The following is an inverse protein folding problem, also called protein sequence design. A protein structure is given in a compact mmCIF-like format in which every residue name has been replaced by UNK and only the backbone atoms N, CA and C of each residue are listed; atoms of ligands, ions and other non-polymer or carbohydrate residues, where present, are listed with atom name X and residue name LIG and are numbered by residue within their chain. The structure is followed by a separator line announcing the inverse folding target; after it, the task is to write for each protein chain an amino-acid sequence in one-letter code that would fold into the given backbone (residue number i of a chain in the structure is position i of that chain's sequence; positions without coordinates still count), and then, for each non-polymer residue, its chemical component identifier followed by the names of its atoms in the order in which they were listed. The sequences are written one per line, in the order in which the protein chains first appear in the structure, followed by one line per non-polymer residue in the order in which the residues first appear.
data_IF_580762586037
#
_entry.id   IF_580762586037
#
_cell.length_a   1.000
_cell.length_b   1.000
_cell.length_c   1.000
_cell.angle_alpha   90.00
_cell.angle_beta   90.00
_cell.angle_gamma   90.00
#
_symmetry.space_group_name_H-M   'P 1'
#
loop_
_entity.id
_entity.type
_entity.pdbx_description
1 polymer ?
#
# COMPACT_ATOMS: atom_id res chain seq x y z
N UNK A 1 -40.20 -19.83 25.17
CA UNK A 1 -41.08 -19.19 24.49
C UNK A 1 -40.59 -17.89 24.44
N UNK A 2 -40.19 -17.20 23.61
CA UNK A 2 -40.22 -17.31 22.00
C UNK A 2 -39.88 -15.59 21.33
N UNK A 3 -39.57 -16.04 20.32
CA UNK A 3 -39.14 -14.99 18.83
C UNK A 3 -39.49 -13.23 19.41
N UNK A 4 -38.78 -13.00 18.43
CA UNK A 4 -38.65 -12.68 17.28
C UNK A 4 -37.41 -11.71 15.92
N UNK A 5 -37.18 -13.09 15.46
CA UNK A 5 -36.65 -12.60 14.23
C UNK A 5 -37.43 -12.14 13.04
N UNK A 6 -37.20 -11.24 12.49
CA UNK A 6 -37.61 -10.55 10.87
C UNK A 6 -37.00 -10.02 10.27
N UNK A 7 -35.78 -10.36 9.56
CA UNK A 7 -36.05 -10.69 7.85
C UNK A 7 -36.22 -9.57 7.01
N UNK A 8 -35.00 -9.07 6.16
CA UNK A 8 -35.42 -8.96 4.83
C UNK A 8 -33.93 -8.95 4.30
N UNK A 9 -33.53 -9.62 3.21
CA UNK A 9 -34.32 -10.52 2.29
C UNK A 9 -33.34 -11.56 1.47
N UNK A 10 -33.77 -12.69 1.09
CA UNK A 10 -33.65 -13.40 0.21
C UNK A 10 -33.84 -13.11 -1.56
N UNK A 11 -32.86 -13.09 -2.38
CA UNK A 11 -33.34 -13.68 -3.92
C UNK A 11 -32.07 -13.07 -4.22
N UNK A 12 -30.70 -13.57 -5.12
CA UNK A 12 -31.03 -14.45 -6.15
C UNK A 12 -30.28 -15.60 -5.95
N UNK A 13 -30.76 -17.06 -6.42
CA UNK A 13 -30.08 -18.27 -6.46
C UNK A 13 -29.21 -18.25 -7.59
N UNK A 14 -27.84 -18.25 -8.00
CA UNK A 14 -26.91 -19.09 -8.90
C UNK A 14 -26.12 -19.87 -8.59
N UNK A 15 -25.91 -21.56 -8.96
CA UNK A 15 -24.64 -21.73 -8.78
C UNK A 15 -23.63 -22.47 -8.02
N UNK A 16 -23.46 -23.65 -7.65
CA UNK A 16 -21.85 -24.01 -6.78
C UNK A 16 -21.00 -23.49 -6.72
N UNK A 17 -20.65 -22.53 -6.16
CA UNK A 17 -19.43 -21.83 -6.05
C UNK A 17 -18.29 -22.51 -5.83
N UNK A 18 -17.29 -22.53 -7.19
CA UNK A 18 -15.46 -23.13 -6.85
C UNK A 18 -14.55 -22.25 -6.87
N UNK A 19 -14.56 -21.41 -5.98
CA UNK A 19 -13.45 -20.49 -5.48
C UNK A 19 -13.18 -20.42 -4.30
N UNK A 20 -11.88 -20.06 -4.18
CA UNK A 20 -11.52 -19.90 -3.31
C UNK A 20 -11.93 -18.71 -2.04
N UNK A 21 -12.58 -19.84 -0.98
CA UNK A 21 -13.46 -18.80 0.41
C UNK A 21 -12.45 -18.13 1.05
N UNK A 22 -12.29 -16.89 1.17
CA UNK A 22 -11.92 -16.43 2.86
C UNK A 22 -12.91 -16.54 3.64
N UNK A 23 -12.66 -17.64 4.35
CA UNK A 23 -13.59 -17.81 5.70
C UNK A 23 -13.11 -17.26 7.07
N UNK A 24 -14.27 -16.73 7.74
CA UNK A 24 -13.54 -16.29 9.04
C UNK A 24 -13.43 -17.10 10.27
N UNK A 25 -12.07 -17.92 9.90
CA UNK A 25 -11.57 -18.71 11.12
C UNK A 25 -11.58 -17.71 12.38
N UNK A 26 -11.50 -18.51 13.17
CA UNK A 26 -11.22 -17.40 14.82
C UNK A 26 -9.82 -17.21 14.68
N UNK A 27 -9.56 -15.76 14.79
CA UNK A 27 -8.14 -15.37 14.50
C UNK A 27 -7.01 -15.99 15.54
N UNK A 28 -7.39 -16.39 16.31
CA UNK A 28 -6.55 -17.20 17.62
C UNK A 28 -5.98 -18.42 16.75
N UNK A 29 -6.29 -19.39 15.67
CA UNK A 29 -6.28 -20.97 15.61
C UNK A 29 -5.40 -20.07 13.87
N UNK A 30 -5.50 -19.14 13.61
CA UNK A 30 -4.72 -18.06 12.60
C UNK A 30 -3.31 -17.99 12.53
N UNK A 31 -2.86 -17.50 14.12
CA UNK A 31 -1.91 -17.20 14.29
C UNK A 31 -0.97 -18.33 14.95
N UNK A 32 -1.60 -19.29 15.29
CA UNK A 32 -1.04 -20.66 15.63
C UNK A 32 -0.35 -21.46 14.66
N UNK A 33 -1.49 -21.66 13.51
CA UNK A 33 -0.72 -21.97 11.95
C UNK A 33 0.94 -21.32 11.33
N UNK A 34 0.56 -20.13 11.52
CA UNK A 34 1.69 -19.13 11.10
C UNK A 34 2.65 -19.15 11.96
N UNK A 35 2.64 -19.35 13.47
CA UNK A 35 3.93 -19.69 14.41
C UNK A 35 4.48 -20.63 14.20
N UNK A 36 3.67 -21.61 13.82
CA UNK A 36 4.28 -23.34 13.79
C UNK A 36 4.86 -23.40 12.25
N UNK A 37 4.05 -23.11 11.08
CA UNK A 37 5.13 -22.32 9.79
C UNK A 37 6.51 -21.77 10.25
N UNK A 38 6.72 -21.23 10.96
CA UNK A 38 7.55 -19.97 10.88
C UNK A 38 8.81 -20.96 11.59
N UNK A 39 8.49 -21.91 12.83
CA UNK A 39 8.87 -22.70 13.52
C UNK A 39 9.84 -23.69 12.49
N UNK A 40 9.29 -24.41 11.85
CA UNK A 40 9.69 -25.40 10.59
C UNK A 40 10.15 -24.32 9.94
N UNK A 41 10.41 -23.37 9.15
CA UNK A 41 10.85 -23.04 8.01
C UNK A 41 12.28 -21.87 8.83
N UNK A 42 12.51 -22.26 10.20
CA UNK A 42 13.19 -21.76 10.71
C UNK A 42 13.50 -20.43 10.40
N UNK A 43 12.39 -19.70 10.50
CA UNK A 43 12.13 -18.11 10.14
C UNK A 43 12.26 -17.52 11.93
N UNK A 44 12.86 -16.53 11.97
CA UNK A 44 12.94 -15.64 13.11
C UNK A 44 11.61 -14.35 12.88
N UNK A 45 10.67 -14.64 14.08
CA UNK A 45 9.99 -12.99 14.16
C UNK A 45 11.13 -12.40 15.40
N UNK A 46 11.21 -11.28 15.43
CA UNK A 46 11.64 -10.43 16.03
C UNK A 46 10.29 -9.55 16.77
N UNK A 47 10.86 -9.16 18.26
CA UNK A 47 9.80 -7.81 18.65
C UNK A 47 9.55 -6.55 18.19
N UNK A 48 11.14 -6.68 18.27
CA UNK A 48 11.34 -4.70 18.17
C UNK A 48 12.73 -4.78 17.57
N UNK A 49 12.99 -3.26 17.16
CA UNK A 49 14.44 -3.43 16.90
C UNK A 49 15.50 -3.52 17.32
N UNK A 50 15.65 -3.61 18.68
CA UNK A 50 16.69 -4.09 19.90
C UNK A 50 16.89 -5.31 19.73
N UNK A 51 15.71 -6.41 19.77
CA UNK A 51 16.41 -7.83 19.68
C UNK A 51 16.12 -8.07 18.48
N UNK A 52 15.80 -6.91 17.18
CA UNK A 52 16.42 -7.66 15.41
C UNK A 52 17.94 -7.28 15.48
N UNK A 53 18.05 -6.45 16.15
CA UNK A 53 19.76 -5.30 15.79
C UNK A 53 20.67 -6.52 16.56
N UNK A 54 20.28 -7.19 18.18
CA UNK A 54 20.73 -7.90 19.12
C UNK A 54 21.35 -9.64 18.28
N UNK A 55 19.90 -10.39 17.54
CA UNK A 55 19.51 -11.23 17.10
C UNK A 55 20.66 -11.10 15.25
N UNK A 56 20.62 -10.25 14.70
CA UNK A 56 20.35 -10.59 13.18
C UNK A 56 21.64 -10.55 12.87
N UNK A 57 22.80 -9.14 13.87
CA UNK A 57 23.55 -9.01 13.19
C UNK A 57 25.03 -9.94 13.59
N UNK A 58 24.79 -10.74 14.58
CA UNK A 58 25.52 -12.02 14.73
C UNK A 58 25.25 -13.20 14.01
N UNK A 59 24.26 -12.89 13.25
CA UNK A 59 23.82 -14.66 12.48
C UNK A 59 24.51 -13.97 10.80
N UNK A 60 24.29 -12.49 10.69
CA UNK A 60 24.63 -12.22 9.09
C UNK A 60 26.16 -11.06 9.30
N UNK A 61 26.44 -11.01 10.17
CA UNK A 61 27.64 -9.81 10.60
C UNK A 61 26.72 -8.36 10.36
N UNK A 62 27.62 -7.60 11.25
CA UNK A 62 27.31 -6.29 11.40
C UNK A 62 26.98 -5.33 9.70
N UNK A 63 27.78 -5.92 8.70
CA UNK A 63 27.76 -4.94 7.71
C UNK A 63 26.21 -5.54 6.65
N UNK A 64 25.88 -6.38 6.83
CA UNK A 64 24.72 -7.09 6.02
C UNK A 64 23.63 -6.64 6.79
N UNK A 65 23.48 -6.23 8.41
CA UNK A 65 22.70 -6.07 8.90
C UNK A 65 22.27 -4.78 8.71
N UNK A 66 23.48 -3.96 9.18
CA UNK A 66 23.78 -2.51 8.76
C UNK A 66 22.93 -1.87 7.30
N UNK A 67 23.21 -2.62 6.11
CA UNK A 67 22.92 -2.35 4.71
C UNK A 67 21.41 -2.88 5.24
N UNK A 68 20.59 -3.56 5.19
CA UNK A 68 19.32 -4.29 5.42
C UNK A 68 18.28 -3.18 6.26
N UNK A 69 19.31 -2.57 7.33
CA UNK A 69 17.86 -1.92 8.20
C UNK A 69 18.01 -0.41 7.36
N UNK A 70 19.11 -0.28 6.60
CA UNK A 70 19.13 1.31 6.35
C UNK A 70 18.28 1.60 5.00
N UNK A 71 18.43 0.09 4.22
CA UNK A 71 17.14 -0.06 3.34
C UNK A 71 15.88 -0.22 3.41
N UNK A 72 15.38 -1.07 4.50
CA UNK A 72 13.84 -1.37 5.05
C UNK A 72 13.85 0.17 5.54
N UNK A 73 14.43 1.37 5.99
CA UNK A 73 14.21 2.66 6.85
C UNK A 73 13.72 3.64 5.60
N UNK A 74 14.40 3.21 4.81
CA UNK A 74 14.42 3.78 3.06
C UNK A 74 13.21 3.70 3.07
N UNK A 75 12.57 2.43 2.98
CA UNK A 75 11.36 1.59 2.07
C UNK A 75 10.17 2.17 2.49
N UNK A 76 10.55 2.20 4.07
CA UNK A 76 8.66 2.60 4.93
C UNK A 76 9.02 3.88 4.56
N UNK A 77 9.98 5.39 4.27
CA UNK A 77 9.46 6.45 3.91
C UNK A 77 9.26 6.32 2.49
N UNK A 78 8.27 5.75 1.76
CA UNK A 78 8.59 5.12 0.38
C UNK A 78 9.17 5.42 -0.61
N UNK A 79 10.12 5.49 -0.10
CA UNK A 79 11.85 5.35 -0.67
C UNK A 79 12.19 4.43 -1.51
N UNK A 80 12.06 3.70 -2.80
CA UNK A 80 12.88 2.42 -3.43
C UNK A 80 13.88 2.98 -4.30
N UNK A 81 14.97 2.82 -3.61
CA UNK A 81 15.98 3.47 -4.79
C UNK A 81 16.16 2.04 -5.83
N UNK A 82 16.57 2.35 -6.93
CA UNK A 82 17.59 0.78 -7.47
C UNK A 82 18.08 0.18 -6.52
N UNK A 83 19.13 0.58 -5.95
CA UNK A 83 19.99 0.07 -4.53
C UNK A 83 19.28 -0.71 -3.39
N UNK A 84 18.10 -0.32 -3.42
CA UNK A 84 17.36 -0.87 -2.29
C UNK A 84 16.98 -2.34 -2.98
N UNK A 85 16.86 -2.77 -4.04
CA UNK A 85 16.64 -4.19 -5.06
C UNK A 85 17.80 -5.12 -4.71
N UNK A 86 18.99 -4.38 -5.31
CA UNK A 86 20.27 -4.53 -5.11
C UNK A 86 20.72 -5.66 -4.05
N UNK A 87 20.28 -4.68 -3.27
CA UNK A 87 20.54 -5.43 -1.46
C UNK A 87 20.27 -6.55 -1.37
N UNK A 88 19.09 -7.20 -1.28
CA UNK A 88 18.57 -8.26 -1.33
C UNK A 88 18.80 -9.75 -2.39
N UNK A 89 18.99 -9.29 -3.69
CA UNK A 89 18.88 -9.69 -4.70
C UNK A 89 20.94 -10.25 -4.66
N UNK A 90 21.74 -9.51 -4.09
CA UNK A 90 22.65 -9.64 -3.77
C UNK A 90 23.47 -11.49 -3.78
N UNK A 91 22.49 -12.01 -2.61
CA UNK A 91 23.19 -13.01 -1.87
C UNK A 91 22.64 -13.73 -1.02
N UNK A 92 22.60 -14.62 -0.64
CA UNK A 92 21.49 -15.65 -0.40
C UNK A 92 21.87 -15.01 1.72
N UNK A 93 22.49 -14.71 1.69
CA UNK A 93 22.94 -14.50 3.63
C UNK A 93 22.06 -13.37 3.10
N UNK A 94 21.67 -11.58 2.52
CA UNK A 94 21.27 -10.47 2.85
C UNK A 94 20.18 -10.97 1.87
N UNK A 95 19.37 -11.85 1.45
CA UNK A 95 18.32 -12.50 1.39
C UNK A 95 17.30 -12.87 1.91
N UNK A 96 18.28 -14.09 3.11
CA UNK A 96 17.69 -14.05 4.71
C UNK A 96 17.61 -13.51 5.32
N UNK A 97 18.93 -12.55 5.37
CA UNK A 97 18.48 -11.32 6.82
C UNK A 97 16.97 -10.54 6.52
N UNK A 98 16.92 -9.79 4.69
CA UNK A 98 15.93 -9.21 4.79
C UNK A 98 14.32 -10.36 4.76
N UNK A 99 14.53 -11.21 4.83
CA UNK A 99 13.20 -12.61 5.14
C UNK A 99 12.68 -12.09 6.36
N UNK A 100 14.13 -12.37 7.75
CA UNK A 100 13.60 -11.88 8.40
C UNK A 100 13.59 -10.59 9.20
N UNK A 101 13.66 -9.61 8.38
CA UNK A 101 13.54 -8.32 8.82
C UNK A 101 12.27 -7.78 8.33
N UNK A 102 12.04 -8.97 7.38
CA UNK A 102 10.73 -8.36 6.82
C UNK A 102 9.57 -9.39 7.88
N UNK A 103 9.91 -10.06 8.88
CA UNK A 103 8.79 -11.00 9.70
C UNK A 103 7.61 -10.46 10.13
N UNK A 104 7.79 -9.26 10.65
CA UNK A 104 6.28 -9.19 10.93
C UNK A 104 5.38 -8.93 9.78
N UNK A 105 5.57 -8.53 8.22
CA UNK A 105 4.66 -8.10 7.03
C UNK A 105 4.87 -9.67 6.85
N UNK A 106 5.34 -10.13 6.42
CA UNK A 106 4.93 -11.57 6.21
C UNK A 106 4.40 -12.47 7.21
N UNK A 107 4.23 -12.17 8.22
CA UNK A 107 3.24 -13.12 9.40
C UNK A 107 1.97 -12.43 9.24
N UNK A 108 1.82 -10.95 9.11
CA UNK A 108 0.59 -10.37 9.18
C UNK A 108 0.04 -10.98 7.49
N UNK A 109 0.68 -11.06 6.62
CA UNK A 109 0.43 -11.66 5.30
C UNK A 109 -0.13 -13.04 5.02
N UNK A 110 0.36 -13.98 5.94
CA UNK A 110 0.53 -15.48 6.19
C UNK A 110 -1.04 -15.86 7.02
N UNK A 111 -0.96 -14.67 7.80
CA UNK A 111 -2.23 -14.92 9.01
C UNK A 111 -3.55 -14.68 7.84
N UNK A 112 -3.26 -13.36 6.82
CA UNK A 112 -4.46 -13.64 5.85
C UNK A 112 -4.35 -15.00 4.91
N UNK A 113 -3.53 -15.26 4.15
CA UNK A 113 -3.14 -16.11 3.84
C UNK A 113 -4.06 -17.85 4.48
N UNK A 114 -3.94 -17.83 5.38
CA UNK A 114 -4.01 -19.09 6.41
C UNK A 114 -5.44 -19.03 6.30
N UNK A 115 -6.65 -18.01 6.49
CA UNK A 115 -8.32 -17.73 6.07
C UNK A 115 -8.45 -18.42 4.62
N UNK A 116 -7.51 -18.78 3.81
CA UNK A 116 -7.98 -19.21 2.27
C UNK A 116 -8.25 -20.61 2.19
N UNK A 117 -9.35 -21.34 2.40
CA UNK A 117 -9.97 -22.73 1.92
C UNK A 117 -10.37 -22.89 0.56
N UNK A 118 -10.14 -23.83 0.48
CA UNK A 118 -10.56 -24.42 -0.93
C UNK A 118 -9.44 -24.56 -1.74
N UNK A 119 -8.27 -24.19 -1.56
CA UNK A 119 -7.28 -23.82 -2.60
C UNK A 119 -6.60 -24.90 -3.49
N UNK A 120 -7.18 -24.46 -4.84
CA UNK A 120 -6.19 -25.75 -5.65
C UNK A 120 -4.83 -25.62 -6.44
N UNK A 121 -5.40 -24.27 -6.72
CA UNK A 121 -3.90 -23.24 -7.59
C UNK A 121 -3.77 -22.06 -7.10
N UNK A 122 -2.16 -21.66 -6.79
CA UNK A 122 -1.96 -19.90 -6.48
C UNK A 122 -0.68 -20.15 -7.48
N UNK A 123 -0.72 -18.81 -8.21
CA UNK A 123 1.10 -18.01 -8.19
C UNK A 123 0.98 -16.84 -7.31
N UNK A 124 2.23 -16.67 -6.95
CA UNK A 124 2.94 -16.03 -6.06
C UNK A 124 3.88 -15.33 -7.05
N UNK A 125 3.11 -13.71 -8.00
CA UNK A 125 4.15 -13.09 -8.68
C UNK A 125 5.05 -11.84 -7.44
N UNK A 126 6.33 -12.42 -7.75
CA UNK A 126 7.53 -11.76 -6.98
C UNK A 126 7.60 -12.67 -5.54
N UNK A 127 7.83 -13.42 -5.66
CA UNK A 127 7.51 -14.54 -4.55
C UNK A 127 8.87 -14.33 -3.44
N UNK A 128 10.18 -13.74 -3.76
CA UNK A 128 11.06 -13.62 -2.97
C UNK A 128 11.49 -14.87 -2.43
N UNK A 129 11.98 -14.87 -1.37
CA UNK A 129 12.37 -15.96 -1.07
C UNK A 129 11.44 -17.24 -0.49
N UNK A 130 10.10 -17.07 -1.18
CA UNK A 130 9.23 -17.49 -1.07
C UNK A 130 8.64 -18.72 0.36
N UNK A 131 8.61 -17.75 1.42
CA UNK A 131 7.88 -17.57 2.38
C UNK A 131 6.53 -18.10 2.43
N UNK A 132 5.78 -16.91 1.64
CA UNK A 132 4.30 -17.23 1.02
C UNK A 132 3.76 -18.64 0.10
N UNK A 133 4.34 -18.68 -0.34
CA UNK A 133 4.48 -19.82 -1.60
C UNK A 133 4.76 -21.04 -0.60
N UNK A 134 5.68 -21.07 -0.36
CA UNK A 134 6.07 -22.14 0.67
C UNK A 134 4.64 -22.52 1.87
N UNK A 135 4.32 -21.27 3.01
CA UNK A 135 3.01 -21.62 3.23
C UNK A 135 2.19 -22.14 3.28
N UNK A 136 1.84 -21.75 1.75
CA UNK A 136 0.13 -22.03 1.15
C UNK A 136 0.69 -23.52 0.47
N UNK A 137 1.90 -23.99 0.07
CA UNK A 137 1.92 -25.20 -0.04
C UNK A 137 1.50 -25.90 0.98
N UNK A 138 2.46 -25.59 2.17
CA UNK A 138 2.21 -26.39 3.39
C UNK A 138 0.51 -26.50 4.17
N UNK A 139 -0.06 -25.51 4.05
CA UNK A 139 -0.96 -25.68 4.13
C UNK A 139 -2.27 -26.19 3.38
N UNK A 140 -1.66 -26.35 2.16
CA UNK A 140 -2.78 -26.66 1.16
C UNK A 140 -1.83 -27.53 0.31
N UNK A 141 -2.01 -29.16 0.85
CA UNK A 141 -1.11 -30.41 0.20
C UNK A 141 -1.70 -30.99 -1.29
N UNK A 142 -2.60 -30.75 -1.31
CA UNK A 142 -3.70 -30.79 -2.30
C UNK A 142 -3.63 -29.83 -3.81
N UNK A 143 -2.91 -28.77 -3.33
CA UNK A 143 -2.81 -27.43 -4.24
C UNK A 143 -1.68 -27.55 -4.81
N UNK A 144 -1.62 -26.84 -6.05
CA UNK A 144 -0.11 -26.27 -6.99
C UNK A 144 0.24 -24.93 -6.53
N UNK A 145 1.52 -24.55 -6.36
CA UNK A 145 1.98 -23.01 -6.04
C UNK A 145 2.72 -23.42 -6.99
N UNK A 146 2.97 -21.72 -7.40
CA UNK A 146 4.19 -21.66 -8.43
C UNK A 146 4.44 -20.06 -7.65
N UNK A 147 5.78 -20.00 -7.02
CA UNK A 147 6.80 -18.64 -7.05
C UNK A 147 7.30 -18.34 -8.25
N UNK A 148 7.37 -17.14 -8.08
CA UNK A 148 8.00 -16.31 -9.83
C UNK A 148 8.75 -15.26 -8.79
N UNK A 149 10.03 -14.70 -9.40
CA UNK A 149 10.33 -13.54 -8.71
C UNK A 149 11.80 -13.57 -9.93
N UNK A 150 12.19 -11.92 -10.10
CA UNK A 150 13.13 -12.08 -11.40
C UNK A 150 14.61 -12.06 -11.10
N UNK A 151 14.85 -12.11 -9.11
CA UNK A 151 15.99 -12.57 -8.66
C UNK A 151 16.66 -14.26 -8.70
N UNK A 152 17.05 -14.69 -9.59
CA UNK A 152 17.73 -16.01 -9.34
C UNK A 152 18.27 -16.69 -7.58
N UNK A 153 19.05 -15.39 -6.90
CA UNK A 153 19.21 -15.59 -5.79
C UNK A 153 17.69 -15.90 -4.86
N UNK A 154 16.57 -14.98 -5.26
CA UNK A 154 15.85 -15.53 -4.12
C UNK A 154 14.97 -16.88 -4.70
N UNK A 155 15.11 -16.93 -5.42
CA UNK A 155 14.40 -18.56 -6.23
C UNK A 155 15.52 -19.80 -5.64
N UNK A 156 16.37 -19.37 -5.37
CA UNK A 156 17.77 -20.77 -5.29
C UNK A 156 17.48 -20.28 -3.64
N UNK A 157 17.14 -19.62 -2.72
CA UNK A 157 16.73 -19.75 -1.45
C UNK A 157 14.76 -20.18 -1.34
N UNK A 158 14.16 -19.79 -2.09
CA UNK A 158 13.02 -20.12 -1.97
C UNK A 158 13.09 -22.04 -2.04
N UNK A 159 13.28 -22.44 -3.00
CA UNK A 159 13.83 -24.04 -3.41
C UNK A 159 14.62 -24.41 -2.13
N UNK A 160 15.58 -23.95 -1.78
CA UNK A 160 16.15 -24.60 -0.28
C UNK A 160 15.12 -24.54 0.78
N UNK A 161 14.15 -23.63 1.26
CA UNK A 161 13.23 -23.78 1.93
C UNK A 161 12.29 -24.78 1.22
N UNK A 162 11.87 -24.74 0.37
CA UNK A 162 10.93 -25.76 0.13
C UNK A 162 11.41 -27.49 0.35
N UNK A 163 12.68 -27.66 -0.07
CA UNK A 163 13.52 -28.64 0.22
C UNK A 163 13.26 -28.80 1.42
N UNK A 164 13.69 -28.14 2.79
CA UNK A 164 13.86 -28.11 4.47
C UNK A 164 12.88 -28.92 4.76
N UNK A 165 11.44 -28.29 4.04
CA UNK A 165 9.80 -28.62 4.43
C UNK A 165 9.48 -29.42 4.62
N UNK A 166 10.17 -30.55 3.37
CA UNK A 166 9.47 -31.42 2.47
C UNK A 166 8.53 -31.60 1.70
N UNK A 167 8.17 -30.11 0.85
CA UNK A 167 7.33 -30.01 0.10
C UNK A 167 7.37 -30.26 -1.64
N UNK A 168 6.64 -30.64 -1.99
CA UNK A 168 6.53 -31.26 -3.33
C UNK A 168 5.49 -30.42 -4.51
N UNK A 169 4.55 -29.43 -3.60
CA UNK A 169 3.45 -28.92 -4.24
C UNK A 169 4.00 -27.60 -4.59
N UNK A 170 4.59 -27.05 -4.68
CA UNK A 170 5.59 -26.09 -5.02
C UNK A 170 6.70 -25.76 -6.19
N UNK A 171 6.48 -25.00 -7.16
CA UNK A 171 7.50 -24.48 -7.84
C UNK A 171 8.23 -23.50 -7.89
N UNK A 172 9.03 -23.07 -8.28
CA UNK A 172 9.82 -21.84 -8.32
C UNK A 172 10.89 -21.39 -9.61
N UNK A 173 10.10 -19.90 -10.21
CA UNK A 173 10.53 -19.73 -11.50
C UNK A 173 11.49 -18.65 -11.18
N UNK A 174 12.35 -18.61 -12.19
CA UNK A 174 13.58 -16.84 -12.42
C UNK A 174 13.05 -16.45 -13.53
N UNK A 175 11.89 -15.51 -13.20
CA UNK A 175 11.46 -14.96 -14.52
C UNK A 175 10.71 -13.52 -14.02
N UNK A 176 11.28 -12.32 -15.12
CA UNK A 176 10.66 -11.29 -15.22
C UNK A 176 8.75 -11.85 -15.13
N UNK A 177 8.34 -10.98 -14.08
CA UNK A 177 6.84 -11.04 -14.39
C UNK A 177 5.93 -9.94 -15.63
N UNK A 178 6.69 -9.29 -16.35
CA UNK A 178 6.22 -8.51 -17.60
C UNK A 178 6.17 -10.08 -18.03
N UNK A 179 5.14 -9.83 -18.79
CA UNK A 179 4.92 -10.66 -19.52
C UNK A 179 4.97 -12.13 -19.33
N UNK A 180 5.39 -12.62 -18.23
CA UNK A 180 4.80 -14.28 -17.64
C UNK A 180 3.91 -15.13 -18.27
N UNK A 181 4.54 -16.26 -18.45
CA UNK A 181 2.92 -17.23 -18.90
C UNK A 181 2.98 -18.09 -18.24
N UNK A 182 2.45 -18.87 -17.21
CA UNK A 182 2.40 -19.78 -16.25
C UNK A 182 1.68 -21.63 -17.85
N UNK A 183 1.03 -20.61 -18.71
CA UNK A 183 0.10 -21.78 -19.69
C UNK A 183 -0.85 -21.55 -18.60
N UNK A 184 -1.24 -21.59 -17.53
CA UNK A 184 -2.41 -22.18 -16.75
C UNK A 184 -3.13 -20.36 -15.74
N UNK A 185 -4.01 -20.76 -15.69
CA UNK A 185 -4.88 -20.25 -14.43
C UNK A 185 -4.92 -20.40 -13.19
N UNK A 186 -5.35 -19.69 -12.44
CA UNK A 186 -5.17 -20.17 -10.87
C UNK A 186 -6.44 -19.50 -10.22
N UNK A 187 -6.74 -19.97 -8.75
CA UNK A 187 -7.69 -19.53 -7.92
C UNK A 187 -7.40 -18.44 -6.83
N UNK A 188 -5.83 -18.42 -6.93
CA UNK A 188 -5.49 -17.68 -6.09
C UNK A 188 -4.32 -16.71 -6.95
N UNK A 189 -4.57 -15.57 -7.22
CA UNK A 189 -2.82 -14.49 -7.81
C UNK A 189 -2.46 -14.31 -6.30
N UNK A 190 -1.60 -14.10 -6.04
CA UNK A 190 -0.88 -12.93 -4.61
C UNK A 190 -0.03 -12.53 -5.44
N UNK A 191 0.58 -10.96 -4.93
CA UNK A 191 1.65 -10.10 -4.89
C UNK A 191 1.91 -9.74 -3.48
N UNK A 192 3.02 -9.17 -3.01
CA UNK A 192 3.27 -8.48 -1.94
C UNK A 192 4.64 -7.37 -2.20
N UNK A 193 4.05 -6.33 -1.57
CA UNK A 193 5.46 -5.16 -2.33
C UNK A 193 6.40 -5.34 -3.53
N UNK A 194 5.85 -5.82 -4.39
CA UNK A 194 6.01 -6.02 -5.76
C UNK A 194 6.11 -4.13 -6.87
N UNK A 195 4.08 -4.00 -6.68
CA UNK A 195 3.95 -2.53 -6.97
C UNK A 195 5.27 -2.08 -6.76
N UNK A 196 5.91 -1.50 -5.98
CA UNK A 196 6.66 -0.42 -5.82
C UNK A 196 8.37 -0.46 -6.27
N UNK A 197 8.39 -1.97 -6.63
CA UNK A 197 9.44 -2.35 -6.89
C UNK A 197 9.62 -2.19 -8.05
N UNK A 198 8.50 -2.89 -9.19
CA UNK A 198 8.18 -2.27 -10.46
C UNK A 198 7.83 -1.14 -11.23
N UNK A 199 8.35 0.14 -10.17
CA UNK A 199 7.37 1.38 -10.85
C UNK A 199 9.30 2.21 -10.53
N UNK A 200 9.18 2.48 -11.82
CA UNK A 200 10.03 3.66 -11.75
C UNK A 200 9.19 4.85 -11.65
N UNK A 201 8.43 4.80 -10.72
CA UNK A 201 7.36 6.20 -10.52
C UNK A 201 7.72 6.88 -9.96
N UNK A 202 8.93 7.79 -10.02
CA UNK A 202 10.22 8.14 -9.48
C UNK A 202 9.70 9.56 -9.84
N UNK A 203 8.67 9.77 -11.25
CA UNK A 203 8.80 11.40 -11.22
C UNK A 203 8.02 11.94 -12.19
N UNK A 204 6.67 11.08 -12.00
CA UNK A 204 5.43 11.61 -13.10
C UNK A 204 4.22 12.40 -12.42
N UNK A 205 4.69 13.59 -11.73
CA UNK A 205 3.73 14.73 -12.04
C UNK A 205 2.89 14.88 -10.58
N UNK A 206 3.14 15.94 -10.06
CA UNK A 206 3.39 16.38 -8.75
C UNK A 206 2.32 16.27 -7.64
N UNK A 207 1.83 15.73 -7.05
CA UNK A 207 0.88 15.20 -5.80
C UNK A 207 0.61 15.59 -5.26
N UNK A 208 -0.19 16.76 -5.01
CA UNK A 208 -0.35 18.22 -4.40
C UNK A 208 -1.53 18.00 -3.29
N UNK A 209 -2.90 17.04 -4.01
CA UNK A 209 -3.66 16.76 -3.22
C UNK A 209 -4.24 15.11 -3.76
N UNK A 210 -4.46 14.17 -2.98
CA UNK A 210 -4.78 13.05 -3.48
C UNK A 210 -6.29 13.19 -3.87
N UNK A 211 -7.09 13.83 -2.96
CA UNK A 211 -8.78 13.78 -3.79
C UNK A 211 -8.44 14.87 -4.87
N UNK A 212 -7.86 15.14 -5.60
CA UNK A 212 -7.77 16.05 -6.76
C UNK A 212 -7.71 14.96 -7.81
N UNK A 213 -6.73 13.63 -7.59
CA UNK A 213 -5.90 12.75 -8.84
C UNK A 213 -6.95 12.01 -9.07
N UNK A 214 -7.94 11.64 -8.06
CA UNK A 214 -8.48 9.85 -7.86
C UNK A 214 -9.49 9.80 -8.94
N UNK A 215 -9.75 11.26 -9.40
CA UNK A 215 -10.80 10.96 -10.54
C UNK A 215 -9.87 10.55 -12.14
N UNK A 216 -8.67 10.50 -11.98
CA UNK A 216 -7.81 10.31 -13.24
C UNK A 216 -6.74 9.36 -13.12
N UNK A 217 -6.78 8.85 -11.93
CA UNK A 217 -5.89 7.41 -11.66
C UNK A 217 -6.78 6.25 -11.81
N UNK A 218 -8.41 6.66 -11.26
CA UNK A 218 -9.34 5.48 -11.36
C UNK A 218 -10.22 5.59 -12.77
N UNK A 219 -9.60 6.42 -13.64
CA UNK A 219 -10.13 6.23 -15.08
C UNK A 219 -9.60 5.44 -16.04
N UNK A 220 -10.67 4.70 -16.70
CA UNK A 220 -9.89 3.33 -17.32
C UNK A 220 -8.53 4.34 -18.80
N UNK A 221 -7.95 3.44 -19.19
CA UNK A 221 -6.53 3.76 -19.33
C UNK A 221 -5.75 4.13 -18.70
N UNK A 222 -5.69 4.92 -17.62
CA UNK A 222 -4.85 5.55 -16.80
C UNK A 222 -3.25 5.41 -16.34
N UNK A 223 -3.65 4.23 -15.90
CA UNK A 223 -2.26 3.29 -15.44
C UNK A 223 -2.21 2.06 -16.38
N UNK A 224 -1.16 1.37 -16.95
CA UNK A 224 -1.36 0.00 -17.47
C UNK A 224 0.36 -0.54 -16.43
N UNK A 225 -0.04 -1.79 -16.20
CA UNK A 225 1.58 -2.16 -15.09
C UNK A 225 1.31 -3.32 -15.45
N UNK A 226 2.80 -4.47 -15.62
CA UNK A 226 2.88 -5.49 -15.94
C UNK A 226 2.31 -6.36 -14.77
N UNK A 227 2.72 -6.02 -13.86
CA UNK A 227 2.05 -6.65 -12.46
C UNK A 227 0.65 -7.04 -12.56
N UNK A 228 -0.30 -6.06 -13.02
CA UNK A 228 -1.89 -6.16 -13.04
C UNK A 228 -2.09 -6.92 -14.19
N UNK A 229 -1.48 -7.01 -15.52
CA UNK A 229 -1.82 -7.73 -16.45
C UNK A 229 -1.65 -9.05 -16.25
N UNK A 230 -0.11 -9.38 -15.80
CA UNK A 230 0.14 -11.01 -15.51
C UNK A 230 -0.88 -11.44 -14.41
N UNK A 231 -1.46 -10.69 -13.20
CA UNK A 231 -2.00 -11.29 -12.76
C UNK A 231 -3.22 -11.39 -13.10
N UNK A 232 -4.36 -10.63 -13.82
CA UNK A 232 -5.34 -10.97 -14.62
C UNK A 232 -4.89 -12.11 -15.53
N UNK A 233 -4.07 -12.09 -16.40
CA UNK A 233 -3.91 -13.43 -17.60
C UNK A 233 -3.92 -14.71 -16.50
N UNK A 234 -3.80 -14.69 -14.98
CA UNK A 234 -3.52 -15.80 -14.77
C UNK A 234 -4.79 -15.96 -13.88
N UNK A 235 -5.92 -15.45 -13.62
CA UNK A 235 -6.86 -15.54 -12.85
C UNK A 235 -7.62 -16.10 -13.41
N UNK A 236 -8.59 -17.56 -12.81
CA UNK A 236 -9.88 -17.30 -12.76
C UNK A 236 -11.04 -17.09 -12.79
N UNK A 237 -12.18 -17.19 -13.65
CA UNK A 237 -13.27 -16.00 -13.52
C UNK A 237 -13.59 -15.87 -12.44
N UNK A 238 -13.59 -17.20 -11.38
CA UNK A 238 -14.51 -16.92 -9.62
C UNK A 238 -13.23 -17.00 -8.61
N UNK A 239 -12.24 -16.39 -9.81
CA UNK A 239 -10.63 -16.30 -8.41
C UNK A 239 -10.43 -14.82 -8.03
N UNK A 240 -9.85 -15.08 -6.56
CA UNK A 240 -9.11 -13.45 -6.05
C UNK A 240 -7.93 -12.98 -6.89
N UNK A 241 -7.51 -12.06 -6.84
CA UNK A 241 -6.19 -11.61 -6.80
C UNK A 241 -6.27 -10.91 -5.19
N UNK A 242 -5.06 -10.93 -4.54
CA UNK A 242 -4.78 -10.83 -2.78
C UNK A 242 -3.62 -10.18 -3.12
N UNK A 243 -3.22 -8.37 -2.89
CA UNK A 243 -2.43 -7.81 -3.05
C UNK A 243 -1.94 -6.93 -1.98
N UNK A 244 -0.62 -7.10 -1.25
CA UNK A 244 -0.28 -6.01 0.26
C UNK A 244 0.47 -5.49 -1.03
N UNK A 245 0.72 -4.56 -0.77
CA UNK A 245 1.53 -3.17 -1.65
C UNK A 245 1.85 -2.14 -0.85
N UNK A 246 3.01 -1.49 -0.75
CA UNK A 246 3.35 -0.02 -0.49
C UNK A 246 2.94 0.98 -1.02
N UNK A 247 1.62 1.79 -0.64
CA UNK A 247 0.97 2.57 -1.14
C UNK A 247 1.31 3.91 -0.18
N UNK A 248 1.47 4.66 -0.49
CA UNK A 248 2.50 6.14 0.41
C UNK A 248 0.90 7.20 0.98
N UNK A 249 -0.22 6.70 -0.02
CA UNK A 249 -1.15 7.87 0.32
C UNK A 249 -2.31 7.15 -0.30
N UNK A 250 -3.75 7.95 -0.49
CA UNK A 250 -4.75 7.32 -0.81
C UNK A 250 -4.80 7.43 -2.87
N UNK A 251 -3.56 8.38 -3.32
CA UNK A 251 -3.26 8.39 -4.45
C UNK A 251 -2.66 7.42 -5.20
N UNK A 252 -1.48 6.77 -3.98
CA UNK A 252 -0.48 5.94 -4.19
C UNK A 252 -2.07 4.62 -4.72
N UNK A 253 -2.73 3.89 -3.46
CA UNK A 253 -4.00 3.39 -3.62
C UNK A 253 -4.72 2.97 -4.99
N UNK A 254 -5.20 4.45 -5.14
CA UNK A 254 -6.12 4.71 -6.21
C UNK A 254 -5.24 4.36 -7.44
N UNK A 255 -4.01 4.67 -7.46
CA UNK A 255 -3.06 4.44 -8.85
C UNK A 255 -2.86 2.89 -8.84
N UNK A 256 -2.77 2.26 -7.85
CA UNK A 256 -2.93 0.72 -8.18
C UNK A 256 -4.38 -0.06 -8.05
N UNK A 257 -5.39 0.29 -7.72
CA UNK A 257 -6.76 -0.33 -7.86
C UNK A 257 -6.97 0.45 -9.26
N UNK A 258 -6.71 1.57 -9.87
CA UNK A 258 -6.96 1.82 -11.06
C UNK A 258 -6.15 0.99 -12.21
N UNK A 259 -5.11 0.83 -12.30
CA UNK A 259 -4.41 -0.40 -13.01
C UNK A 259 -4.85 -1.64 -12.93
N UNK A 260 -5.46 -2.08 -12.09
CA UNK A 260 -6.09 -3.71 -11.57
C UNK A 260 -7.26 -4.01 -12.71
N UNK A 261 -8.12 -2.68 -12.42
CA UNK A 261 -9.16 -2.33 -13.29
C UNK A 261 -9.15 -1.86 -14.33
N UNK A 262 -7.91 -1.74 -15.12
CA UNK A 262 -7.55 -1.65 -16.39
C UNK A 262 -7.31 -2.77 -17.20
N UNK A 263 -7.19 -3.83 -16.55
CA UNK A 263 -7.12 -5.48 -16.92
C UNK A 263 -8.46 -5.82 -16.19
N UNK A 264 -9.25 -5.50 -16.07
CA UNK A 264 -10.42 -6.17 -15.40
C UNK A 264 -10.64 -6.56 -14.44
N UNK A 265 -9.73 -5.98 -13.17
CA UNK A 265 -9.88 -6.81 -12.23
C UNK A 265 -9.99 -5.53 -10.86
N UNK A 266 -11.56 -5.77 -10.29
CA UNK A 266 -12.28 -4.66 -9.60
C UNK A 266 -12.30 -5.06 -8.84
N UNK A 267 -11.85 -4.06 -7.53
CA UNK A 267 -11.33 -3.94 -6.36
C UNK A 267 -12.61 -3.94 -5.35
N UNK A 268 -12.61 -5.34 -4.53
CA UNK A 268 -13.02 -5.37 -3.61
C UNK A 268 -13.94 -4.76 -1.91
N UNK A 269 -14.82 -3.69 -2.36
CA UNK A 269 -14.43 -3.19 -0.13
C UNK A 269 -15.19 -4.13 0.83
N UNK A 270 -15.55 -5.19 0.35
CA UNK A 270 -15.93 -6.01 1.15
C UNK A 270 -15.02 -6.98 1.95
N UNK A 271 -13.73 -7.05 0.66
CA UNK A 271 -12.67 -8.10 1.72
C UNK A 271 -11.59 -7.69 1.83
N UNK A 272 -11.35 -6.43 0.72
CA UNK A 272 -10.39 -5.47 0.91
C UNK A 272 -10.35 -4.30 2.18
N UNK A 273 -8.69 -4.16 3.23
CA UNK A 273 -8.73 -3.61 4.61
C UNK A 273 -7.66 -2.75 4.37
N UNK A 274 -7.03 -2.56 5.51
CA UNK A 274 -6.20 -1.95 5.77
C UNK A 274 -5.10 -2.22 7.12
N UNK A 275 -4.05 -3.31 6.86
CA UNK A 275 -2.99 -3.78 7.62
C UNK A 275 -2.85 -2.74 8.53
N UNK A 276 -2.50 -2.79 9.74
CA UNK A 276 -1.53 -2.02 10.70
C UNK A 276 -0.73 -2.91 11.07
N UNK A 277 0.87 -3.04 10.79
CA UNK A 277 1.89 -4.05 10.95
C UNK A 277 2.91 -2.69 11.62
N UNK A 278 3.27 -3.65 12.55
CA UNK A 278 4.69 -3.50 13.72
C UNK A 278 5.89 -3.76 13.08
N UNK A 279 6.30 -2.97 12.02
CA UNK A 279 7.81 -3.45 11.46
C UNK A 279 8.36 -3.16 12.72
N UNK A 280 9.31 -4.24 12.51
CA UNK A 280 10.60 -4.22 13.58
C UNK A 280 11.79 -2.99 13.51
N UNK A 281 12.27 -2.49 12.44
CA UNK A 281 12.79 -1.40 12.53
C UNK A 281 12.13 0.12 11.87
N UNK A 282 10.74 -0.31 11.86
CA UNK A 282 10.29 1.00 10.65
C UNK A 282 9.23 1.53 11.72
N UNK A 283 8.62 0.68 12.99
CA UNK A 283 7.41 1.44 13.59
C UNK A 283 6.26 0.44 12.80
N UNK A 284 5.41 1.46 13.66
CA UNK A 284 3.69 0.48 13.12
C UNK A 284 3.64 1.42 11.43
N UNK A 285 3.67 0.39 10.45
CA UNK A 285 3.09 1.04 9.05
C UNK A 285 1.42 0.60 9.00
N UNK A 286 1.18 1.19 8.20
CA UNK A 286 -0.17 0.86 7.47
C UNK A 286 0.10 0.55 5.85
N UNK A 287 -0.50 -0.79 5.46
CA UNK A 287 -0.24 -1.76 3.91
C UNK A 287 -1.91 -2.12 3.38
N UNK A 288 -2.33 -1.10 2.61
CA UNK A 288 -3.72 -1.60 2.16
C UNK A 288 -3.15 -3.33 1.41
N UNK A 289 -4.17 -4.00 2.27
CA UNK A 289 -4.73 -5.24 1.30
C UNK A 289 -6.09 -5.12 0.21
N UNK A 290 -5.59 -5.51 -1.12
CA UNK A 290 -6.46 -5.21 -1.84
C UNK A 290 -6.67 -6.47 -2.56
N UNK A 291 -8.21 -6.69 -2.13
CA UNK A 291 -8.93 -8.08 -3.07
C UNK A 291 -9.33 -7.63 -3.90
N UNK A 292 -9.22 -7.98 -5.49
CA UNK A 292 -9.80 -8.27 -6.57
C UNK A 292 -10.40 -9.11 -7.52
N UNK A 293 -11.25 -8.82 -8.27
CA UNK A 293 -12.21 -10.30 -8.77
C UNK A 293 -12.37 -9.17 -10.33
N UNK A 294 -12.73 -10.25 -11.48
CA UNK A 294 -13.02 -9.99 -12.51
C UNK A 294 -14.88 -9.84 -12.82
N UNK A 295 -15.36 -10.36 -11.52
CA UNK A 295 -17.03 -10.37 -11.15
C UNK A 295 -17.60 -9.17 -10.48
N UNK A 296 -16.65 -8.00 -10.04
CA UNK A 296 -16.60 -7.09 -9.39
C UNK A 296 -17.04 -5.49 -10.25
N UNK A 297 -17.91 -4.50 -9.44
CA UNK A 297 -17.85 -3.60 -10.36
C UNK A 297 -16.69 -2.75 -10.15
N UNK A 298 -16.48 -1.66 -11.42
CA UNK A 298 -14.93 -0.40 -10.86
C UNK A 298 -15.51 0.46 -9.75
N UNK A 299 -14.34 0.50 -9.01
CA UNK A 299 -14.73 1.53 -7.93
C UNK A 299 -14.08 2.95 -8.11
N UNK A 300 -15.35 4.10 -7.63
CA UNK A 300 -15.24 5.16 -7.87
C UNK A 300 -14.52 5.70 -6.72
N UNK A 301 -14.36 7.23 -7.31
CA UNK A 301 -13.21 7.56 -6.34
C UNK A 301 -14.08 7.76 -5.12
N UNK A 302 -15.69 8.31 -5.00
CA UNK A 302 -16.04 8.39 -3.79
C UNK A 302 -16.39 7.15 -3.05
N UNK A 303 -16.48 6.02 -3.80
CA UNK A 303 -16.41 4.53 -3.13
C UNK A 303 -15.10 4.07 -2.12
N UNK A 304 -13.95 4.74 -2.96
CA UNK A 304 -12.43 4.25 -2.25
C UNK A 304 -12.32 5.40 -1.10
N UNK A 305 -12.75 6.61 -1.31
CA UNK A 305 -12.47 7.47 -0.39
C UNK A 305 -13.44 7.20 1.39
N UNK A 306 -14.74 6.47 0.43
CA UNK A 306 -15.69 6.01 1.95
C UNK A 306 -14.97 5.00 2.25
N UNK A 307 -14.51 3.92 1.41
CA UNK A 307 -13.90 2.92 2.28
C UNK A 307 -12.41 3.05 3.09
N UNK A 308 -11.93 3.96 2.53
CA UNK A 308 -10.82 4.27 3.59
C UNK A 308 -10.85 4.80 4.20
N UNK A 309 -12.07 5.74 4.79
CA UNK A 309 -11.83 6.40 6.05
C UNK A 309 -13.20 5.39 6.68
N UNK A 310 -13.75 4.47 6.46
CA UNK A 310 -14.56 3.09 6.99
C UNK A 310 -13.43 2.37 7.68
N UNK A 311 -12.02 1.85 6.99
CA UNK A 311 -10.85 1.09 7.59
C UNK A 311 -9.82 2.24 7.83
N UNK A 312 -10.39 3.53 8.15
CA UNK A 312 -9.19 4.50 8.38
C UNK A 312 -8.97 4.17 9.86
N UNK A 313 -7.88 5.03 10.19
CA UNK A 313 -7.39 5.03 11.41
C UNK A 313 -6.62 6.74 11.28
N UNK A 314 -7.25 7.38 12.21
CA UNK A 314 -7.18 8.66 12.42
C UNK A 314 -5.64 9.28 12.59
N UNK A 315 -4.82 7.97 13.09
CA UNK A 315 -3.67 8.58 12.98
C UNK A 315 -3.06 8.85 11.72
N UNK A 316 -3.21 7.75 11.46
CA UNK A 316 -2.56 7.48 10.14
C UNK A 316 -3.32 8.37 8.73
N UNK A 317 -4.50 8.72 9.08
CA UNK A 317 -4.91 9.19 7.97
C UNK A 317 -5.21 10.92 8.15
N UNK A 318 -4.28 11.28 9.05
CA UNK A 318 -4.22 12.57 8.95
C UNK A 318 -3.72 13.88 7.83
N UNK A 319 -3.47 13.33 6.65
CA UNK A 319 -3.36 14.16 5.45
C UNK A 319 -4.68 13.98 4.89
N UNK A 320 -5.59 12.44 4.78
CA UNK A 320 -6.97 12.40 4.53
C UNK A 320 -7.44 13.32 4.75
N UNK A 321 -7.93 13.36 6.49
CA UNK A 321 -8.32 14.28 6.85
C UNK A 321 -8.57 15.43 6.88
N UNK A 322 -7.29 15.97 6.42
CA UNK A 322 -6.89 17.36 6.24
C UNK A 322 -7.68 17.69 5.12
N UNK A 323 -7.44 16.84 4.13
CA UNK A 323 -8.34 17.16 2.62
C UNK A 323 -9.29 17.40 2.71
N UNK A 324 -9.92 15.96 3.51
CA UNK A 324 -11.70 16.27 3.61
C UNK A 324 -12.16 17.53 4.17
N UNK A 325 -11.48 17.65 5.16
CA UNK A 325 -11.41 19.31 5.92
C UNK A 325 -11.52 20.71 4.73
N UNK A 326 -10.44 20.57 4.10
CA UNK A 326 -10.29 21.14 2.69
C UNK A 326 -11.81 21.29 2.20
N UNK A 327 -11.91 19.89 1.68
CA UNK A 327 -12.93 19.45 0.89
C UNK A 327 -14.34 20.09 1.34
N UNK A 328 -14.57 20.34 2.62
CA UNK A 328 -16.13 20.29 3.35
C UNK A 328 -16.33 21.66 2.87
N UNK A 329 -18.28 21.74 3.13
CA UNK A 329 -18.58 23.09 3.05
C UNK A 329 -18.79 23.69 1.56
N UNK A 330 -19.80 24.74 1.03
CA UNK A 330 -20.09 24.91 -0.36
C UNK A 330 -19.23 26.05 -0.41
N UNK A 331 -18.44 26.34 -1.67
CA UNK A 331 -17.75 27.09 -2.34
C UNK A 331 -16.38 27.30 -2.40
N UNK A 332 -15.78 27.86 -3.45
CA UNK A 332 -14.36 27.56 -3.28
C UNK A 332 -13.28 28.61 -2.37
N UNK A 333 -12.50 27.89 -1.98
CA UNK A 333 -11.40 28.37 -1.57
C UNK A 333 -10.22 29.50 -2.29
N UNK A 334 -10.28 30.69 -1.80
CA UNK A 334 -9.57 32.16 -2.04
C UNK A 334 -7.83 32.26 -1.78
N UNK A 335 -7.10 32.09 -2.71
CA UNK A 335 -5.69 32.71 -2.32
C UNK A 335 -5.69 33.71 -1.69
N UNK A 336 -5.32 34.31 -0.49
CA UNK A 336 -5.14 35.77 -0.18
C UNK A 336 -3.21 35.74 -0.51
N UNK A 337 -2.78 34.55 0.47
CA UNK A 337 -1.55 35.12 0.16
C UNK A 337 -0.49 33.14 0.38
N UNK A 338 0.39 32.67 -0.57
CA UNK A 338 0.74 31.55 -0.12
C UNK A 338 2.55 31.55 -0.72
N UNK A 339 2.98 31.00 -0.50
CA UNK A 339 5.05 30.77 -0.70
C UNK A 339 4.59 29.00 -1.49
N UNK A 340 5.17 29.05 -2.45
CA UNK A 340 5.89 27.10 -3.49
C UNK A 340 7.32 27.44 -2.54
N UNK A 341 7.58 26.31 -1.92
CA UNK A 341 9.26 25.92 -2.17
C UNK A 341 9.71 24.84 -2.82
N UNK A 342 10.88 24.79 -3.49
CA UNK A 342 11.22 23.96 -4.56
C UNK A 342 12.51 23.40 -3.54
N UNK A 343 12.49 22.06 -3.18
CA UNK A 343 13.21 21.30 -1.93
C UNK A 343 13.95 19.92 -2.83
N UNK A 344 15.35 20.23 -2.02
CA UNK A 344 15.90 18.55 -2.56
C UNK A 344 16.56 18.11 -1.17
N UNK A 345 16.39 16.55 -0.86
CA UNK A 345 17.04 16.20 0.23
C UNK A 345 17.66 15.15 0.01
N UNK A 346 18.86 14.19 0.16
CA UNK A 346 19.45 12.83 -0.33
C UNK A 346 18.78 12.40 -1.32
N UNK A 347 19.21 13.14 -2.86
CA UNK A 347 18.89 13.31 -4.11
C UNK A 347 17.35 13.06 -4.57
N UNK A 348 16.86 13.25 -3.40
CA UNK A 348 15.19 13.52 -3.80
C UNK A 348 14.52 15.17 -3.55
N UNK A 349 14.59 15.57 -4.85
CA UNK A 349 13.05 16.88 -5.16
C UNK A 349 12.03 17.09 -5.08
N UNK A 350 11.75 17.71 -4.19
CA UNK A 350 10.38 17.92 -4.20
C UNK A 350 9.76 19.36 -3.59
N UNK A 351 8.51 19.79 -3.74
CA UNK A 351 8.06 20.71 -3.63
C UNK A 351 7.04 20.55 -2.31
N UNK A 352 7.18 22.06 -1.70
CA UNK A 352 5.86 22.44 -0.71
C UNK A 352 5.21 23.62 -0.72
N UNK A 353 3.91 23.94 -0.16
CA UNK A 353 3.11 24.99 -0.70
C UNK A 353 2.65 25.41 0.78
N UNK A 354 2.64 26.69 1.25
CA UNK A 354 1.97 27.16 2.81
C UNK A 354 1.47 28.32 2.12
N UNK A 355 -0.53 27.78 2.24
CA UNK A 355 -1.18 28.60 1.89
C UNK A 355 -1.97 29.28 2.88
N UNK A 356 -2.07 30.76 2.89
CA UNK A 356 -3.18 31.27 4.14
C UNK A 356 -4.37 31.61 2.34
N UNK A 357 -5.42 30.76 3.11
CA UNK A 357 -6.70 30.87 1.86
C UNK A 357 -8.18 31.24 3.03
N UNK A 358 -9.02 31.82 2.25
CA UNK A 358 -10.17 32.60 2.86
C UNK A 358 -11.24 31.59 1.91
N UNK A 359 -12.55 31.73 2.55
CA UNK A 359 -14.14 31.05 2.07
C UNK A 359 -14.66 31.91 2.81
N UNK A 360 -16.09 32.89 2.17
CA UNK A 360 -16.14 34.02 3.37
C UNK A 360 -15.40 34.51 4.02
N UNK A 361 -16.07 33.87 5.85
CA UNK A 361 -15.26 34.94 6.86
C UNK A 361 -14.67 33.89 7.61
N UNK A 362 -14.44 32.69 7.39
CA UNK A 362 -13.50 31.28 7.24
C UNK A 362 -12.25 31.40 6.68
N UNK A 363 -11.25 30.96 7.48
CA UNK A 363 -10.07 31.02 7.04
C UNK A 363 -9.05 30.00 7.35
N UNK A 364 -8.17 29.40 6.59
CA UNK A 364 -7.16 28.16 6.66
C UNK A 364 -5.93 29.00 6.39
N UNK A 365 -4.91 27.98 6.97
CA UNK A 365 -3.45 28.09 7.02
C UNK A 365 -3.13 26.77 6.49
N UNK A 366 -3.02 26.35 5.43
CA UNK A 366 -3.05 24.94 4.96
C UNK A 366 -1.54 24.80 4.31
N UNK A 367 -0.62 23.59 4.32
CA UNK A 367 1.11 23.44 4.39
C UNK A 367 0.74 21.62 3.46
N UNK A 368 1.44 21.58 2.62
CA UNK A 368 1.46 20.62 1.73
C UNK A 368 2.23 20.04 0.78
N UNK A 369 2.79 19.05 0.25
CA UNK A 369 4.27 18.37 -0.32
C UNK A 369 3.94 17.92 -1.53
N UNK A 370 4.59 17.51 -2.74
CA UNK A 370 4.19 16.28 -3.46
C UNK A 370 4.69 15.17 -3.10
N UNK A 371 5.34 15.23 -1.71
CA UNK A 371 5.80 14.03 -0.90
C UNK A 371 4.79 13.33 -0.16
N UNK A 372 3.43 14.03 -0.13
CA UNK A 372 2.08 13.77 0.56
C UNK A 372 1.66 14.12 1.79
N UNK A 373 2.22 15.00 2.53
CA UNK A 373 2.35 16.05 3.49
C UNK A 373 1.29 16.51 3.27
N UNK A 374 -0.16 16.83 4.12
CA UNK A 374 -0.93 17.41 4.12
C UNK A 374 -1.37 18.33 5.84
N UNK A 375 -1.73 19.09 5.69
CA UNK A 375 -1.77 19.49 7.34
C UNK A 375 -2.70 21.31 7.14
N UNK A 376 -3.54 21.30 8.15
CA UNK A 376 -4.53 22.53 8.05
C UNK A 376 -3.76 22.96 9.38
N UNK A 377 -2.88 23.69 9.59
CA UNK A 377 -1.87 24.38 10.48
C UNK A 377 -2.90 25.65 11.44
N UNK A 378 -3.53 25.70 10.85
CA UNK A 378 -4.53 26.78 11.90
C UNK A 378 -5.72 26.77 10.69
N UNK A 379 -7.12 26.83 11.74
CA UNK A 379 -8.50 27.22 10.70
C UNK A 379 -9.06 27.83 11.79
N UNK A 380 -10.08 28.85 11.18
CA UNK A 380 -11.05 29.57 12.05
C UNK A 380 -12.08 30.01 10.98
N UNK A 381 -13.61 29.58 11.65
CA UNK A 381 -15.03 29.20 10.56
C UNK A 381 -15.04 31.05 10.36
N UNK A 382 -14.67 31.87 11.27
CA UNK A 382 -15.52 33.53 11.66
C UNK A 382 -14.77 34.50 11.86
N UNK A 383 -13.30 34.41 12.02
CA UNK A 383 -12.42 35.30 12.90
C UNK A 383 -11.81 35.89 11.28
N UNK A 384 -11.77 35.35 10.07
CA UNK A 384 -10.92 36.07 9.18
C UNK A 384 -9.70 35.78 9.12
N UNK A 385 -8.99 35.75 8.41
CA UNK A 385 -7.77 35.58 7.43
C UNK A 385 -6.37 35.81 8.26
N UNK A 386 -6.94 37.74 8.70
CA UNK A 386 -6.03 38.44 8.90
C UNK A 386 -5.00 38.15 10.13
N UNK A 387 -5.89 37.17 10.94
CA UNK A 387 -5.03 36.80 12.40
C UNK A 387 -4.05 36.22 11.94
N UNK A 388 -4.17 34.99 11.06
CA UNK A 388 -2.93 34.15 10.48
C UNK A 388 -1.54 34.54 9.79
N UNK A 389 -1.85 35.95 9.53
CA UNK A 389 -0.85 36.70 8.79
C UNK A 389 0.23 36.44 9.42
N UNK A 390 0.54 36.95 10.81
CA UNK A 390 2.11 36.42 11.74
C UNK A 390 2.56 35.31 11.68
N UNK A 391 1.24 34.26 11.58
CA UNK A 391 1.81 33.01 11.34
C UNK A 391 2.49 32.63 10.52
N UNK A 392 1.73 32.89 9.42
CA UNK A 392 2.17 32.19 7.58
C UNK A 392 3.54 33.11 7.89
N UNK A 393 3.85 34.44 8.11
CA UNK A 393 5.28 35.26 8.23
C UNK A 393 6.41 34.22 8.62
N UNK A 394 5.88 34.00 9.64
CA UNK A 394 6.87 33.17 10.41
C UNK A 394 7.12 31.59 10.15
N UNK A 395 5.97 31.18 9.68
CA UNK A 395 6.18 30.01 9.09
C UNK A 395 7.24 29.98 7.91
N UNK A 396 6.82 31.12 6.65
CA UNK A 396 7.36 30.83 5.45
C UNK A 396 9.22 31.46 6.12
N UNK A 397 9.55 32.07 6.65
CA UNK A 397 11.09 32.53 6.78
C UNK A 397 11.47 31.34 7.36
N UNK A 398 10.74 30.42 8.34
CA UNK A 398 11.55 29.36 8.80
C UNK A 398 11.74 28.35 7.79
N UNK A 399 10.91 28.46 7.03
CA UNK A 399 11.07 27.06 5.51
C UNK A 399 12.21 27.77 4.74
N UNK A 400 11.83 28.81 4.36
CA UNK A 400 12.61 29.32 3.45
C UNK A 400 14.54 29.71 3.76
N UNK A 401 14.53 29.05 5.23
CA UNK A 401 15.82 29.34 5.81
C UNK A 401 16.31 27.78 5.88
N UNK A 402 15.42 26.60 5.80
CA UNK A 402 16.15 24.96 5.72
C UNK A 402 16.99 25.21 4.72
N UNK A 403 17.93 24.29 4.78
CA UNK A 403 19.05 24.04 4.00
C UNK A 403 18.49 23.39 3.08
N UNK A 404 18.09 22.22 3.11
CA UNK A 404 17.06 21.89 1.45
C UNK A 404 16.48 22.55 0.88
N UNK A 405 15.98 23.60 1.14
CA UNK A 405 14.82 24.58 0.30
C UNK A 405 16.38 25.18 -0.57
N UNK A 406 15.64 24.82 -1.85
CA UNK A 406 16.75 25.34 -2.97
C UNK A 406 16.04 26.68 -3.62
N UNK A 407 15.11 26.75 -3.85
CA UNK A 407 14.34 27.87 -3.87
C UNK A 407 12.29 28.67 -3.69
N UNK A 408 12.50 29.62 -3.59
CA UNK A 408 11.06 29.70 -3.37
C UNK A 408 9.98 30.67 -4.49
N UNK A 409 9.04 30.91 -3.76
CA UNK A 409 8.39 31.66 -4.99
C UNK A 409 6.52 32.28 -4.49
N UNK A 410 6.12 33.52 -4.46
CA UNK A 410 4.64 33.23 -4.43
C UNK A 410 3.73 32.34 -5.11
N UNK A 411 2.93 31.86 -4.64
CA UNK A 411 2.12 31.34 -4.80
C UNK A 411 0.95 31.74 -5.89
N UNK A 412 -0.08 31.23 -6.83
CA UNK A 412 -1.11 32.01 -7.33
C UNK A 412 -2.39 30.91 -7.36
N UNK A 413 -3.55 31.22 -8.02
CA UNK A 413 -4.39 30.80 -7.52
C UNK A 413 -4.74 29.54 -8.77
N UNK A 414 -4.16 29.40 -9.73
CA UNK A 414 -3.45 27.92 -10.08
C UNK A 414 -3.22 27.36 -9.12
N UNK A 415 -1.80 27.38 -8.80
CA UNK A 415 -1.19 26.56 -7.26
C UNK A 415 -2.50 25.97 -6.27
N UNK A 416 -3.24 26.96 -6.00
CA UNK A 416 -3.97 26.42 -4.97
C UNK A 416 -5.31 25.53 -5.60
N UNK A 417 -5.94 25.52 -6.94
CA UNK A 417 -6.56 25.16 -7.57
C UNK A 417 -6.33 23.33 -7.51
N UNK A 418 -4.95 22.94 -7.70
CA UNK A 418 -4.11 21.40 -7.84
C UNK A 418 -3.78 21.38 -6.86
N UNK A 419 -3.27 22.31 -5.33
CA UNK A 419 -3.00 22.12 -3.79
C UNK A 419 -4.35 21.58 -3.11
N UNK A 420 -5.52 22.00 -3.22
CA UNK A 420 -6.65 22.14 -2.05
C UNK A 420 -7.36 20.92 -2.91
N UNK A 421 -7.88 20.01 -2.47
CA UNK A 421 -9.13 19.35 -3.31
C UNK A 421 -10.26 20.20 -3.32
N UNK A 422 -10.40 20.23 -5.13
CA UNK A 422 -12.22 21.02 -5.03
C UNK A 422 -13.13 20.19 -4.48
N UNK A 423 -14.30 20.76 -3.68
CA UNK A 423 -15.16 20.17 -2.82
C UNK A 423 -15.82 18.76 -3.64
N UNK A 424 -15.77 17.64 -3.26
CA UNK A 424 -15.87 16.33 -3.47
C UNK A 424 -17.70 16.61 -3.36
N UNK A 425 -18.08 16.80 -4.70
CA UNK A 425 -19.58 16.88 -4.78
C UNK A 425 -20.33 16.03 -4.53
N UNK A 426 -21.07 16.49 -3.40
CA UNK A 426 -22.36 15.64 -2.94
C UNK A 426 -23.21 15.37 -3.91
N UNK A 427 -23.14 14.23 -4.58
CA UNK A 427 -24.20 13.63 -5.36
C UNK A 427 -25.39 13.51 -4.06
N UNK A 428 -26.38 14.02 -4.21
CA UNK A 428 -27.82 13.85 -3.45
C UNK A 428 -28.52 15.26 -3.31
N UNK A 429 -29.39 14.80 -3.81
CA UNK A 429 -31.05 15.82 -4.07
C UNK A 429 -30.95 16.86 -5.25
N UNK A 430 -31.73 16.99 -6.13
CA UNK A 430 -32.07 18.09 -6.96
C UNK A 430 -32.65 16.88 -8.50
#
# INVERSE_FOLDING_TARGET
MGERLGAAGEACGLGGRRGAKMSHRMLGAVNTAVDEFYARAGLVRHAGAMEFWEELAPRCGDSVASEVGEMLKRRARGRSAPGDVEVFCRDAERQRATIDAAAPHTHAWLGILAGIDDLHAAIDLGCGGGVASCFLAAMNPQARIIGVDVSPVAIATARDMAADLGLRNVEFVAADVDGFDAGREFDLVISSAVWAETLDWVHAERRWSALNELPHLLAPGAMHTPLAATASRHLVDDGVYLSLERCRDLAGLAGWVGAQQNVGLNFDTTISDMLTIDGVLTGPERLPLVAAHRNTLPTGAQDLVQWRLRVGDEQFDQALMAEMVMASGSGTWELLTGTLFEASEDDDDFSAALLLLRRGDAAKLYFATTRGVREVLASSPDGGAEQFRPLYRRMRDHLGRRQSVVSHRAATNDDVQVVVPRAIVGRGAG
#
